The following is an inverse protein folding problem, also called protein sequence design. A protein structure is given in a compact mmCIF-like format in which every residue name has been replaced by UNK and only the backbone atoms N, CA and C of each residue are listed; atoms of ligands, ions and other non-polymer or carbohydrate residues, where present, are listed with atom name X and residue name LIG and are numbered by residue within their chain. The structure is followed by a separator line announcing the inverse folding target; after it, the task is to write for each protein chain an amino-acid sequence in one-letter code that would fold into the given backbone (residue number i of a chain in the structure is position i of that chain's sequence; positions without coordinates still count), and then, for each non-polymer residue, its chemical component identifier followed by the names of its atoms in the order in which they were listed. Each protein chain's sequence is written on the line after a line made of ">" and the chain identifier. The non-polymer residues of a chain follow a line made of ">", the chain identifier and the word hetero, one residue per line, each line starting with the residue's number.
data_IF_077674210150
#
_entry.id   IF_077674210150
#
_cell.length_a   1.000
_cell.length_b   1.000
_cell.length_c   1.000
_cell.angle_alpha   90.00
_cell.angle_beta   90.00
_cell.angle_gamma   90.00
#
_symmetry.space_group_name_H-M   'P 1'
#
loop_
_entity.id
_entity.type
_entity.pdbx_description
1 polymer ?
#
# COMPACT_ATOMS: atom_id res chain seq x y z
N UNK A 1 -21.98 0.81 -29.10
CA UNK A 1 -20.82 1.25 -28.08
C UNK A 1 -20.90 2.93 -28.35
N UNK A 2 -20.68 3.68 -27.28
CA UNK A 2 -21.38 5.02 -26.66
C UNK A 2 -20.18 6.22 -27.90
N UNK A 3 -20.70 6.68 -28.96
CA UNK A 3 -19.45 7.47 -29.92
C UNK A 3 -18.43 8.08 -29.49
N UNK A 4 -19.15 8.69 -28.28
CA UNK A 4 -17.92 9.50 -27.81
C UNK A 4 -16.80 8.24 -27.40
N UNK A 5 -16.48 7.37 -27.06
CA UNK A 5 -15.51 6.47 -26.59
C UNK A 5 -15.08 6.15 -27.55
N UNK A 6 -15.50 5.83 -29.02
CA UNK A 6 -14.61 5.58 -30.15
C UNK A 6 -13.61 6.81 -30.97
N UNK A 7 -14.09 8.28 -30.33
CA UNK A 7 -13.10 9.56 -30.60
C UNK A 7 -12.59 9.55 -29.14
N UNK A 8 -12.18 9.05 -28.47
CA UNK A 8 -11.46 9.51 -26.95
C UNK A 8 -9.83 9.13 -27.13
N UNK A 9 -9.33 10.84 -26.93
CA UNK A 9 -7.83 10.17 -27.31
C UNK A 9 -7.29 9.78 -26.08
N UNK A 10 -6.49 8.81 -25.95
CA UNK A 10 -5.87 8.00 -24.60
C UNK A 10 -4.44 9.19 -23.94
N UNK A 11 -4.79 9.89 -23.09
CA UNK A 11 -4.29 10.76 -22.17
C UNK A 11 -3.72 10.65 -20.97
N UNK A 12 -2.57 10.41 -21.19
CA UNK A 12 -1.58 9.87 -19.60
C UNK A 12 -1.93 11.10 -18.65
N UNK A 13 -2.74 10.30 -17.36
CA UNK A 13 -3.02 11.84 -17.02
C UNK A 13 -1.81 12.05 -15.89
N UNK A 14 -1.50 13.04 -15.78
CA UNK A 14 -0.34 13.83 -14.75
C UNK A 14 -0.68 13.37 -13.40
N UNK A 15 0.10 13.18 -12.52
CA UNK A 15 -0.06 13.12 -11.05
C UNK A 15 0.90 13.79 -10.64
N UNK A 16 0.35 14.95 -9.96
CA UNK A 16 2.09 15.47 -8.96
C UNK A 16 2.46 14.75 -8.23
N UNK A 17 1.76 13.63 -7.18
CA UNK A 17 2.16 12.67 -5.73
C UNK A 17 3.03 11.82 -6.79
N UNK A 18 3.48 11.40 -7.89
CA UNK A 18 3.94 10.18 -8.41
C UNK A 18 5.31 10.63 -7.36
N UNK A 19 5.92 9.35 -7.39
CA UNK A 19 7.38 8.95 -6.55
C UNK A 19 8.39 8.91 -7.66
N UNK A 20 9.64 8.78 -7.30
CA UNK A 20 11.08 8.44 -8.42
C UNK A 20 11.26 7.04 -7.50
N UNK A 21 11.57 7.34 -5.59
CA UNK A 21 12.16 6.42 -4.94
C UNK A 21 11.49 5.48 -4.47
N UNK A 22 9.88 5.70 -4.06
CA UNK A 22 9.38 4.75 -3.69
C UNK A 22 9.19 3.72 -4.34
N UNK A 23 9.40 2.02 -4.15
CA UNK A 23 9.00 1.26 -4.59
C UNK A 23 8.14 0.27 -4.05
N UNK A 24 8.05 0.72 -3.29
CA UNK A 24 7.35 -0.31 -1.96
C UNK A 24 5.85 0.02 -1.70
N UNK A 25 5.07 1.22 -2.39
CA UNK A 25 4.05 1.99 -1.69
C UNK A 25 2.67 2.05 -2.87
N UNK A 26 3.43 0.73 -4.32
CA UNK A 26 2.97 1.03 -5.00
C UNK A 26 1.08 0.60 -5.16
N UNK A 27 0.82 -0.09 -4.47
CA UNK A 27 -0.31 -0.83 -3.63
C UNK A 27 -1.59 0.04 -2.92
N UNK A 28 -0.58 1.49 -2.05
CA UNK A 28 -1.03 2.18 -1.33
C UNK A 28 -1.84 3.42 -2.22
N UNK A 29 -1.06 3.67 -3.44
CA UNK A 29 -1.42 4.63 -4.36
C UNK A 29 -2.42 4.19 -5.26
N UNK A 30 -2.38 2.93 -5.91
CA UNK A 30 -2.99 2.14 -6.59
C UNK A 30 -4.63 2.24 -6.26
N UNK A 31 -4.74 2.16 -4.47
CA UNK A 31 -5.45 1.54 -3.73
C UNK A 31 -5.93 3.17 -3.94
N UNK A 32 -5.15 4.23 -3.66
CA UNK A 32 -6.18 5.47 -3.20
C UNK A 32 -6.96 6.11 -4.35
N UNK A 33 -5.77 5.96 -5.65
CA UNK A 33 -6.06 6.15 -7.08
C UNK A 33 -7.81 5.77 -7.26
N UNK A 34 -8.06 4.14 -7.23
CA UNK A 34 -9.46 3.67 -7.00
C UNK A 34 -10.16 4.22 -6.11
N UNK A 35 -10.19 4.30 -5.12
CA UNK A 35 -10.95 5.19 -4.17
C UNK A 35 -11.15 6.23 -4.23
N UNK A 36 -10.54 7.06 -4.59
CA UNK A 36 -10.67 8.47 -4.60
C UNK A 36 -11.07 9.28 -6.67
N UNK A 37 -10.67 8.67 -7.07
CA UNK A 37 -10.72 8.83 -8.83
C UNK A 37 -12.21 8.30 -9.50
N UNK A 38 -12.75 9.61 -10.04
CA UNK A 38 -14.33 8.98 -10.64
C UNK A 38 -14.07 9.53 -12.04
N UNK A 39 -13.04 9.37 -12.32
CA UNK A 39 -12.98 9.56 -14.09
C UNK A 39 -13.83 11.25 -14.38
N UNK A 40 -13.54 11.78 -13.45
CA UNK A 40 -13.89 13.86 -14.00
C UNK A 40 -11.95 14.33 -13.15
N UNK A 41 -11.82 15.15 -14.10
CA UNK A 41 -10.82 16.42 -13.86
C UNK A 41 -11.74 17.83 -13.41
N UNK A 42 -11.00 18.86 -12.42
CA UNK A 42 -9.81 18.29 -11.68
C UNK A 42 -10.00 17.13 -10.51
N UNK A 43 -9.16 16.07 -10.27
CA UNK A 43 -8.37 15.27 -8.93
C UNK A 43 -7.65 15.47 -8.25
N UNK A 44 -8.02 15.16 -7.09
CA UNK A 44 -6.86 15.12 -5.76
C UNK A 44 -6.76 14.11 -5.03
N UNK A 45 -6.37 13.26 -5.01
CA UNK A 45 -5.80 12.20 -4.30
C UNK A 45 -5.46 12.28 -2.74
N UNK A 46 -5.16 13.70 -2.48
CA UNK A 46 -4.93 14.14 -1.15
C UNK A 46 -3.91 13.67 -0.60
N UNK A 47 -2.96 13.47 -1.59
CA UNK A 47 -1.50 13.39 -1.73
C UNK A 47 -0.62 14.77 -1.78
N UNK A 48 0.65 14.71 -1.07
CA UNK A 48 1.60 15.94 -1.42
C UNK A 48 1.94 15.19 -2.06
N UNK A 49 3.46 16.65 -2.90
CA UNK A 49 4.28 15.79 -3.51
C UNK A 49 5.60 15.18 -2.88
N UNK A 50 6.44 14.32 -3.60
CA UNK A 50 7.45 14.05 -2.87
C UNK A 50 8.67 14.47 -2.45
N UNK A 51 8.08 15.90 -2.87
CA UNK A 51 9.56 16.58 -2.25
C UNK A 51 9.04 16.62 -1.01
N UNK A 52 7.60 16.67 -0.42
CA UNK A 52 8.02 16.87 1.10
C UNK A 52 7.00 15.30 1.60
N UNK A 53 8.84 14.53 1.47
CA UNK A 53 8.75 13.25 2.26
C UNK A 53 8.28 12.76 3.24
N UNK A 54 8.94 13.65 4.45
CA UNK A 54 8.16 13.18 5.92
C UNK A 54 6.70 13.23 5.71
N UNK A 55 5.94 14.20 5.19
CA UNK A 55 4.52 14.52 4.86
C UNK A 55 4.06 13.08 4.21
N UNK A 56 4.12 12.96 2.87
CA UNK A 56 4.52 12.02 1.97
C UNK A 56 4.10 10.49 2.94
N UNK A 57 5.43 10.49 3.47
CA UNK A 57 5.51 8.59 4.17
C UNK A 57 4.78 8.78 5.18
N UNK A 58 4.04 10.02 6.29
CA UNK A 58 3.25 9.71 7.03
C UNK A 58 1.95 9.54 6.89
N UNK A 59 1.87 10.05 5.29
CA UNK A 59 0.25 10.19 4.52
C UNK A 59 0.09 8.50 3.79
N UNK A 60 1.29 7.85 3.54
CA UNK A 60 1.27 6.46 3.41
C UNK A 60 1.25 5.31 4.35
N UNK A 61 1.91 6.07 5.09
CA UNK A 61 1.93 5.38 7.28
C UNK A 61 0.47 5.03 7.44
N UNK A 62 -0.35 5.76 7.29
CA UNK A 62 -1.86 5.94 7.45
C UNK A 62 -2.85 5.29 6.75
N UNK A 63 -2.60 5.43 5.43
CA UNK A 63 -3.46 4.72 4.08
C UNK A 63 -2.70 3.30 4.42
N UNK A 64 -1.91 2.71 4.63
CA UNK A 64 -1.15 1.27 5.01
C UNK A 64 -1.82 0.90 6.12
N UNK A 65 -2.11 1.34 7.28
CA UNK A 65 -2.39 1.03 8.17
C UNK A 65 -3.83 0.87 7.91
N UNK A 66 -4.66 1.95 7.56
CA UNK A 66 -6.24 1.78 7.39
C UNK A 66 -6.51 0.77 5.96
N UNK A 67 -5.75 0.44 4.98
CA UNK A 67 -6.09 -0.07 3.75
C UNK A 67 -5.76 -1.81 4.58
N UNK A 68 -4.91 -1.83 5.49
CA UNK A 68 -3.92 -3.07 5.93
C UNK A 68 -5.40 -3.67 6.80
N UNK A 69 -6.11 -2.56 7.79
CA UNK A 69 -6.85 -3.10 8.76
C UNK A 69 -7.90 -3.55 8.40
N UNK A 70 -8.80 -2.98 7.07
CA UNK A 70 -9.75 -3.16 5.85
C UNK A 70 -9.63 -4.53 5.52
N UNK A 71 -8.08 -4.89 5.14
CA UNK A 71 -8.27 -6.05 3.90
C UNK A 71 -8.35 -7.81 5.43
N UNK A 72 -7.67 -7.43 6.40
CA UNK A 72 -7.25 -8.10 7.32
C UNK A 72 -8.84 -8.39 7.85
N UNK A 73 -9.63 -7.73 8.41
CA UNK A 73 -10.83 -6.98 9.22
C UNK A 73 -12.27 -7.88 8.05
N UNK A 74 -11.73 -7.93 6.85
CA UNK A 74 -12.92 -8.06 6.14
C UNK A 74 -13.42 -9.38 6.16
N UNK A 75 -14.99 -10.03 5.94
CA UNK A 75 -15.28 -11.20 6.14
C UNK A 75 -14.97 -11.81 4.34
N UNK A 76 -14.69 -10.97 3.49
CA UNK A 76 -14.45 -11.63 2.29
C UNK A 76 -12.74 -12.28 2.71
N UNK A 77 -12.29 -12.11 3.49
CA UNK A 77 -10.75 -12.38 3.72
C UNK A 77 -10.58 -13.93 3.89
N UNK A 78 -9.77 -14.96 3.17
CA UNK A 78 -10.32 -16.28 2.97
C UNK A 78 -9.94 -16.67 4.24
N UNK A 79 -8.56 -16.50 4.37
CA UNK A 79 -7.54 -16.60 6.06
C UNK A 79 -7.81 -15.52 6.89
N UNK A 80 -9.33 -15.04 7.19
CA UNK A 80 -9.24 -14.03 8.58
C UNK A 80 -9.17 -15.45 9.79
N UNK A 81 -9.63 -16.40 9.57
CA UNK A 81 -9.55 -17.13 11.10
C UNK A 81 -8.06 -17.26 11.57
N UNK A 82 -7.19 -17.54 10.59
CA UNK A 82 -6.21 -18.08 10.86
C UNK A 82 -5.03 -16.69 10.92
N UNK A 83 -5.77 -15.17 10.69
CA UNK A 83 -5.26 -14.42 11.08
C UNK A 83 -5.08 -13.76 12.39
N UNK A 84 -6.66 -14.01 13.10
CA UNK A 84 -7.35 -13.79 14.37
C UNK A 84 -6.68 -14.94 14.85
N UNK A 85 -6.35 -15.83 14.83
CA UNK A 85 -6.34 -16.72 15.87
C UNK A 85 -4.03 -16.77 16.08
N UNK A 86 -3.81 -16.68 14.86
CA UNK A 86 -2.47 -16.24 15.19
C UNK A 86 -1.75 -15.72 16.31
N UNK A 87 -2.31 -14.09 16.30
CA UNK A 87 -1.88 -13.18 17.64
C UNK A 87 -2.28 -14.10 19.27
N UNK A 88 -3.23 -15.06 19.04
CA UNK A 88 -3.80 -15.63 20.24
C UNK A 88 -2.28 -17.03 21.00
N UNK A 89 -2.15 -17.24 19.65
CA UNK A 89 -1.11 -18.75 19.81
C UNK A 89 0.60 -17.87 19.98
N UNK A 90 0.45 -16.27 19.45
CA UNK A 90 1.66 -15.48 20.01
C UNK A 90 1.89 -15.20 21.28
N UNK A 91 0.70 -15.16 21.58
CA UNK A 91 0.32 -14.21 23.34
C UNK A 91 0.63 -15.33 24.25
N UNK A 92 0.63 -16.57 23.90
CA UNK A 92 1.07 -17.63 24.90
C UNK A 92 2.92 -17.91 24.89
N UNK A 93 3.34 -17.52 24.20
CA UNK A 93 4.67 -17.59 24.00
C UNK A 93 5.28 -17.11 25.22
N UNK A 94 6.20 -17.62 25.84
CA UNK A 94 6.86 -16.83 26.86
C UNK A 94 8.16 -16.10 26.12
N UNK A 95 8.86 -16.02 24.93
CA UNK A 95 9.76 -15.51 24.36
C UNK A 95 9.56 -14.21 23.40
N UNK A 96 8.51 -13.16 23.50
CA UNK A 96 7.96 -11.98 23.17
C UNK A 96 9.37 -11.26 22.52
N UNK A 97 10.05 -10.57 23.35
CA UNK A 97 10.77 -10.14 22.90
C UNK A 97 11.62 -10.47 21.78
N UNK A 98 12.05 -11.66 21.77
CA UNK A 98 12.85 -12.28 21.28
C UNK A 98 12.66 -12.49 19.72
N UNK A 99 11.56 -12.99 19.51
CA UNK A 99 10.52 -12.86 18.46
C UNK A 99 10.03 -11.72 18.01
N UNK A 100 10.18 -10.48 18.74
CA UNK A 100 9.84 -9.69 17.73
C UNK A 100 11.26 -9.07 17.16
N UNK A 101 12.00 -8.88 17.84
CA UNK A 101 13.73 -8.15 17.24
C UNK A 101 13.43 -9.34 15.55
N UNK A 102 13.27 -10.64 15.78
CA UNK A 102 12.75 -11.52 14.53
C UNK A 102 12.44 -10.91 13.10
N UNK A 103 11.56 -10.31 13.88
CA UNK A 103 10.35 -9.62 12.89
C UNK A 103 11.16 -8.92 12.03
N UNK A 104 12.12 -7.34 12.80
CA UNK A 104 12.49 -6.50 12.04
C UNK A 104 13.45 -6.77 11.07
N UNK A 105 14.58 -7.87 11.54
CA UNK A 105 15.28 -8.69 10.75
C UNK A 105 14.89 -8.93 9.43
N UNK A 106 13.54 -9.80 9.21
CA UNK A 106 12.48 -10.61 8.34
C UNK A 106 12.32 -9.38 7.45
N UNK A 107 11.60 -8.23 7.98
CA UNK A 107 11.54 -7.16 6.85
C UNK A 107 12.23 -6.67 6.33
N UNK A 108 13.04 -6.40 6.92
CA UNK A 108 14.56 -6.01 5.91
C UNK A 108 14.88 -6.93 4.88
N UNK A 109 15.24 -8.11 5.41
CA UNK A 109 15.84 -9.22 4.56
C UNK A 109 14.77 -9.18 3.44
N UNK A 110 13.58 -9.23 3.52
CA UNK A 110 12.59 -8.83 2.43
C UNK A 110 12.74 -8.01 1.43
N UNK A 111 12.67 -6.78 1.92
CA UNK A 111 13.00 -5.87 1.13
C UNK A 111 14.06 -5.75 0.48
N UNK A 112 15.40 -6.50 0.71
CA UNK A 112 16.45 -6.59 0.06
C UNK A 112 16.19 -7.61 -1.09
N UNK A 113 15.49 -8.67 -0.89
CA UNK A 113 15.28 -9.23 -1.77
C UNK A 113 14.67 -8.88 -2.78
N UNK A 114 13.86 -8.03 -2.49
CA UNK A 114 12.74 -7.36 -3.66
C UNK A 114 13.46 -6.27 -4.42
N UNK A 115 14.66 -5.65 -3.75
CA UNK A 115 15.31 -4.56 -4.63
C UNK A 115 16.11 -5.16 -5.63
N UNK A 116 17.03 -6.46 -5.04
CA UNK A 116 18.19 -7.35 -5.06
C UNK A 116 17.60 -7.57 -6.90
N UNK A 117 15.88 -8.48 -6.54
CA UNK A 117 15.40 -8.62 -8.10
C UNK A 117 15.51 -8.16 -9.01
N UNK A 118 15.15 -6.60 -8.68
CA UNK A 118 14.64 -5.50 -9.89
C UNK A 118 16.23 -5.23 -10.37
N UNK A 119 17.45 -5.75 -9.82
CA UNK A 119 18.78 -5.30 -10.88
C UNK A 119 19.24 -6.31 -11.99
N UNK A 120 18.10 -6.82 -12.26
CA UNK A 120 18.38 -7.88 -13.17
C UNK A 120 17.19 -6.96 -14.37
#
# INVERSE_FOLDING_TARGET
>A
MDKKLETARIIRKEMDWRTLENGVDCGVFTMRHMETYKGKTPWNSGFVNEDRKDAQDSQLRFLRYRYLSKIVLSEYNLIRKQVFEAPKEFEKKSAKVDMLKDLDKKISQRLDEFFNLKKV
#
